data_IF_854934126868
#
_entry.id   IF_854934126868
#
_cell.length_a   1.000
_cell.length_b   1.000
_cell.length_c   1.000
_cell.angle_alpha   90.00
_cell.angle_beta   90.00
_cell.angle_gamma   90.00
#
_symmetry.space_group_name_H-M   'P 1'
#
loop_
_entity.id
_entity.type
_entity.pdbx_description
1 polymer ?
#
# COMPACT_ATOMS: atom_id res chain seq x y z
N UNK A 1 -17.07 -12.14 23.95
CA UNK A 1 -16.06 -12.21 22.23
C UNK A 1 -15.46 -12.85 23.22
N UNK A 2 -14.86 -14.03 22.66
CA UNK A 2 -13.59 -14.93 23.01
C UNK A 2 -11.54 -14.51 22.12
N UNK A 3 -11.87 -13.38 21.82
CA UNK A 3 -10.33 -12.76 21.75
C UNK A 3 -10.39 -11.40 21.90
N UNK A 4 -9.31 -10.73 21.97
CA UNK A 4 -9.24 -9.32 22.05
C UNK A 4 -9.83 -8.99 20.42
N UNK A 5 -9.47 -8.83 19.24
CA UNK A 5 -10.08 -8.81 18.19
C UNK A 5 -11.66 -8.61 17.83
N UNK A 6 -12.16 -9.49 19.01
CA UNK A 6 -13.51 -9.80 19.05
C UNK A 6 -14.60 -8.80 19.75
N UNK A 7 -13.70 -8.73 20.78
CA UNK A 7 -13.94 -7.61 21.98
C UNK A 7 -14.08 -6.12 20.81
N UNK A 8 -12.83 -5.99 20.24
CA UNK A 8 -11.91 -4.35 19.10
C UNK A 8 -14.20 -4.42 18.33
N UNK A 9 -13.96 -5.54 17.47
CA UNK A 9 -15.48 -5.71 16.99
C UNK A 9 -16.85 -5.67 17.09
N UNK A 10 -17.14 -5.83 18.48
CA UNK A 10 -17.52 -5.90 19.28
C UNK A 10 -18.19 -3.81 19.87
N UNK A 11 -17.22 -3.61 19.95
CA UNK A 11 -16.89 -2.28 20.11
C UNK A 11 -17.27 -1.14 19.11
N UNK A 12 -17.00 -1.80 17.73
CA UNK A 12 -17.17 -1.16 16.56
C UNK A 12 -18.99 -1.51 16.69
N UNK A 13 -19.60 -2.59 16.71
CA UNK A 13 -21.02 -2.56 16.58
C UNK A 13 -21.73 -1.34 17.85
N UNK A 14 -21.18 -1.40 18.62
CA UNK A 14 -21.69 -0.89 19.50
C UNK A 14 -21.68 0.76 19.60
N UNK A 15 -20.62 0.97 19.14
CA UNK A 15 -20.45 2.62 17.73
C UNK A 15 -21.75 3.11 17.40
N UNK A 16 -21.70 1.98 16.16
CA UNK A 16 -22.94 1.99 14.84
C UNK A 16 -24.33 1.89 15.42
N UNK A 17 -24.59 1.16 16.55
CA UNK A 17 -26.26 1.68 17.40
C UNK A 17 -26.00 2.31 18.24
N UNK A 18 -25.19 3.12 18.62
CA UNK A 18 -25.60 4.75 19.11
C UNK A 18 -25.68 5.29 18.24
N UNK A 19 -26.81 5.93 18.55
CA UNK A 19 -27.78 7.53 17.75
C UNK A 19 -27.81 8.37 18.22
N UNK A 20 -27.66 9.64 17.89
CA UNK A 20 -27.62 10.74 18.52
C UNK A 20 -29.05 11.40 17.89
N UNK A 21 -30.49 11.84 19.06
CA UNK A 21 -31.40 12.11 18.88
C UNK A 21 -31.99 13.71 19.96
N UNK A 22 -32.08 14.13 19.50
CA UNK A 22 -32.40 15.75 20.20
C UNK A 22 -31.89 15.81 21.64
N UNK A 23 -29.85 15.73 20.69
CA UNK A 23 -29.44 16.47 21.11
C UNK A 23 -28.56 15.25 22.52
N UNK A 24 -29.27 14.18 22.57
CA UNK A 24 -29.30 12.68 23.90
C UNK A 24 -28.54 11.70 22.58
N UNK A 25 -27.69 10.93 22.63
CA UNK A 25 -27.05 9.72 22.82
C UNK A 25 -28.14 8.70 22.84
N UNK A 26 -28.36 7.99 22.07
CA UNK A 26 -29.60 6.94 22.70
C UNK A 26 -29.28 5.58 22.03
N UNK A 27 -29.30 4.12 22.49
CA UNK A 27 -29.35 2.57 21.89
C UNK A 27 -30.36 2.38 22.53
N UNK A 28 -30.60 1.66 21.19
CA UNK A 28 -32.02 1.20 20.71
C UNK A 28 -31.59 -0.54 21.85
N UNK A 29 -32.41 -1.00 23.12
CA UNK A 29 -32.23 -2.67 23.83
C UNK A 29 -32.62 -3.65 22.72
N UNK A 30 -31.16 -3.91 22.30
CA UNK A 30 -31.34 -5.13 21.76
C UNK A 30 -30.38 -6.33 22.70
N UNK A 31 -30.05 -7.25 21.74
CA UNK A 31 -29.42 -8.37 22.08
C UNK A 31 -28.56 -8.76 20.34
N UNK A 32 -27.47 -8.27 20.36
CA UNK A 32 -26.35 -9.05 19.13
C UNK A 32 -25.86 -10.12 18.89
N UNK A 33 -25.99 -11.07 18.42
CA UNK A 33 -25.15 -12.19 17.58
C UNK A 33 -24.05 -11.77 16.49
N UNK A 34 -22.92 -11.42 16.81
CA UNK A 34 -22.20 -11.19 15.65
C UNK A 34 -21.13 -12.02 15.19
N UNK A 35 -20.64 -12.56 14.66
CA UNK A 35 -19.64 -13.46 13.95
C UNK A 35 -19.09 -13.24 12.32
N UNK A 36 -17.50 -13.18 11.51
CA UNK A 36 -17.41 -12.89 10.66
C UNK A 36 -18.14 -14.33 9.61
N UNK A 37 -18.42 -13.96 9.02
CA UNK A 37 -19.08 -15.07 7.37
C UNK A 37 -17.35 -15.65 6.84
N UNK A 38 -16.61 -14.27 6.88
CA UNK A 38 -15.53 -14.62 6.04
C UNK A 38 -14.27 -14.35 7.21
N UNK A 39 -13.11 -15.43 7.46
CA UNK A 39 -11.87 -14.93 8.02
C UNK A 39 -11.36 -13.94 7.62
N UNK A 40 -11.26 -13.86 6.01
CA UNK A 40 -10.14 -13.22 5.56
C UNK A 40 -11.02 -11.85 5.39
N UNK A 41 -10.91 -10.32 5.49
CA UNK A 41 -11.41 -9.60 5.25
C UNK A 41 -10.63 -8.63 4.54
N UNK A 42 -10.29 -8.38 3.56
CA UNK A 42 -8.93 -7.32 2.84
C UNK A 42 -9.60 -5.67 2.20
N UNK A 43 -8.97 -4.94 2.06
CA UNK A 43 -8.49 -4.33 1.92
C UNK A 43 -7.04 -4.10 0.52
N UNK A 44 -7.16 -3.76 -0.68
CA UNK A 44 -6.19 -3.32 -1.03
C UNK A 44 -5.92 -1.67 -1.52
N UNK A 45 -4.68 -0.90 -0.75
CA UNK A 45 -4.00 0.15 -1.59
C UNK A 45 -3.25 -0.11 -2.68
N UNK A 46 -3.12 0.53 -3.30
CA UNK A 46 -2.12 0.70 -4.66
C UNK A 46 -1.64 2.06 -4.45
N UNK A 47 -0.45 2.14 -3.78
CA UNK A 47 0.53 3.59 -3.73
C UNK A 47 1.53 3.67 -5.04
N UNK A 48 2.22 2.00 -5.40
CA UNK A 48 3.06 2.22 -6.07
C UNK A 48 2.57 3.10 -7.68
N UNK A 49 1.50 3.33 -7.73
CA UNK A 49 0.58 4.07 -8.77
C UNK A 49 0.60 5.25 -8.39
N UNK A 50 0.06 5.72 -7.08
CA UNK A 50 -0.14 6.88 -6.85
C UNK A 50 -0.12 7.06 -5.23
N UNK A 51 1.06 7.44 -5.02
CA UNK A 51 1.13 7.61 -3.46
C UNK A 51 0.35 8.33 -3.13
N UNK A 52 0.19 8.16 -1.72
CA UNK A 52 -1.12 8.90 -0.83
C UNK A 52 -0.59 9.27 0.56
N UNK A 53 0.79 8.53 1.08
CA UNK A 53 1.21 9.03 2.24
C UNK A 53 0.44 8.68 3.50
N UNK A 54 1.16 8.64 4.54
CA UNK A 54 0.98 7.89 6.15
C UNK A 54 -0.41 8.65 6.56
N UNK A 55 -0.85 9.62 6.32
CA UNK A 55 -2.04 10.06 7.26
C UNK A 55 -3.26 9.51 6.50
N UNK A 56 -3.11 9.24 4.87
CA UNK A 56 -4.27 8.57 4.25
C UNK A 56 -4.24 7.07 4.47
N UNK A 57 -3.13 6.36 4.96
CA UNK A 57 -2.84 4.75 5.08
C UNK A 57 -3.32 4.96 6.72
N UNK A 58 -3.30 5.75 7.64
CA UNK A 58 -4.03 5.63 8.59
C UNK A 58 -5.13 5.44 8.46
N UNK A 59 -5.65 7.01 8.23
CA UNK A 59 -7.03 7.26 8.26
C UNK A 59 -8.27 6.09 7.15
N UNK A 60 -7.42 5.20 6.38
CA UNK A 60 -7.96 3.97 5.57
C UNK A 60 -7.86 2.75 6.62
N UNK A 61 -7.37 2.54 7.47
CA UNK A 61 -6.80 1.85 9.07
C UNK A 61 -8.11 1.74 9.82
N UNK A 62 -8.40 3.08 10.04
CA UNK A 62 -9.57 3.39 10.86
C UNK A 62 -11.02 2.97 10.20
N UNK A 63 -11.17 3.30 8.82
CA UNK A 63 -12.03 2.84 8.56
C UNK A 63 -12.25 0.79 8.05
N UNK A 64 -10.94 0.56 7.70
CA UNK A 64 -11.21 -0.74 7.92
C UNK A 64 -11.10 -1.46 9.57
N UNK A 65 -11.00 -0.90 10.44
CA UNK A 65 -11.72 -1.14 11.51
C UNK A 65 -13.12 -1.30 12.19
N UNK A 66 -13.08 0.11 11.71
CA UNK A 66 -14.70 1.06 12.02
C UNK A 66 -16.04 -0.84 11.06
N UNK A 67 -15.31 -0.98 9.94
CA UNK A 67 -16.08 -1.48 9.31
C UNK A 67 -15.69 -3.30 9.27
N UNK A 68 -14.57 -3.47 10.67
CA UNK A 68 -14.15 -4.98 10.97
C UNK A 68 -13.49 -5.77 9.96
N UNK A 69 -12.71 -5.30 9.05
CA UNK A 69 -11.61 -5.70 8.24
C UNK A 69 -10.28 -6.09 9.23
N UNK A 70 -9.59 -7.02 8.46
CA UNK A 70 -8.96 -7.57 9.24
C UNK A 70 -7.55 -7.58 8.61
N UNK A 71 -7.42 -7.25 7.03
CA UNK A 71 -5.91 -7.88 6.27
C UNK A 71 -5.94 -6.42 5.36
N UNK A 72 -4.75 -5.85 5.68
CA UNK A 72 -4.00 -4.38 4.43
C UNK A 72 -3.57 -5.13 3.94
N UNK A 73 -4.16 -5.22 2.69
CA UNK A 73 -3.29 -5.85 1.29
C UNK A 73 -2.52 -4.16 0.68
N UNK A 74 -0.87 -4.13 0.83
CA UNK A 74 -0.29 -2.63 0.90
C UNK A 74 0.28 -3.09 -0.32
N UNK A 75 0.14 -2.77 -1.42
CA UNK A 75 0.72 -2.25 -2.73
C UNK A 75 1.68 -1.22 -2.60
N UNK A 76 3.07 -1.64 -2.60
CA UNK A 76 4.43 -0.52 -2.44
C UNK A 76 5.13 -0.23 -3.74
N UNK A 77 5.33 -1.34 -4.72
CA UNK A 77 6.29 -1.00 -5.95
C UNK A 77 5.37 -1.36 -6.91
N UNK A 78 5.57 -0.72 -8.25
CA UNK A 78 4.89 -0.85 -9.60
C UNK A 78 6.31 -0.10 -10.37
N UNK A 79 5.92 -0.21 -12.11
CA UNK A 79 6.28 1.10 -12.78
C UNK A 79 6.95 2.42 -12.48
N UNK A 80 5.28 3.01 -11.83
CA UNK A 80 5.34 4.33 -11.74
C UNK A 80 5.64 4.66 -10.52
N UNK A 81 6.01 3.70 -9.26
CA UNK A 81 6.62 4.38 -8.35
C UNK A 81 7.17 3.32 -7.27
N UNK A 82 8.24 3.56 -6.80
CA UNK A 82 8.84 2.39 -5.16
C UNK A 82 8.68 3.11 -4.06
N UNK A 83 8.09 2.55 -3.16
CA UNK A 83 7.40 3.11 -2.14
C UNK A 83 8.09 2.87 -0.46
N UNK A 84 8.93 1.72 -0.89
CA UNK A 84 9.72 1.44 0.13
C UNK A 84 11.12 1.89 0.78
N UNK A 85 11.19 3.03 2.02
CA UNK A 85 12.80 2.65 1.94
C UNK A 85 13.79 1.20 2.14
N UNK A 86 14.59 1.05 1.39
CA UNK A 86 15.75 0.04 1.35
C UNK A 86 16.98 0.59 1.63
N UNK A 87 17.30 0.96 3.11
CA UNK A 87 18.68 1.64 3.60
C UNK A 87 20.08 1.08 2.48
N UNK A 88 20.28 -0.14 2.17
CA UNK A 88 21.13 -0.51 1.23
C UNK A 88 21.10 0.06 -0.33
N UNK A 89 19.89 0.41 -0.68
CA UNK A 89 19.44 0.53 -1.94
C UNK A 89 18.62 2.04 -1.97
N UNK A 90 19.72 3.30 -1.51
CA UNK A 90 18.80 4.39 -1.55
C UNK A 90 18.55 5.23 -3.21
N UNK A 91 18.93 4.96 -4.11
CA UNK A 91 18.29 4.96 -5.77
C UNK A 91 16.50 4.89 -5.53
N UNK A 92 16.54 3.66 -5.13
CA UNK A 92 14.81 3.31 -5.02
C UNK A 92 14.02 4.31 -4.83
N UNK A 93 14.28 4.83 -3.64
CA UNK A 93 13.83 6.51 -3.39
C UNK A 93 13.74 7.36 -3.53
N UNK A 94 15.29 7.94 -3.81
CA UNK A 94 15.82 8.97 -4.48
C UNK A 94 15.33 9.22 -5.73
N UNK A 95 15.01 7.98 -6.69
CA UNK A 95 14.79 8.09 -7.68
C UNK A 95 13.83 7.50 -8.37
N UNK A 96 13.38 5.85 -7.86
CA UNK A 96 12.24 5.45 -8.35
C UNK A 96 10.80 5.84 -7.47
N UNK A 97 11.13 6.71 -6.24
CA UNK A 97 9.85 7.14 -6.01
C UNK A 97 9.16 8.23 -6.37
N UNK A 98 9.41 8.75 -7.29
CA UNK A 98 9.47 9.85 -7.82
C UNK A 98 9.14 9.85 -9.51
N UNK A 99 8.06 10.41 -10.52
CA UNK A 99 7.83 10.33 -11.62
C UNK A 99 7.76 12.01 -12.11
N UNK A 100 8.14 12.57 -13.37
CA UNK A 100 7.68 13.82 -13.56
C UNK A 100 6.36 14.01 -13.93
N UNK A 101 5.50 13.28 -14.10
CA UNK A 101 4.27 13.69 -14.88
C UNK A 101 3.24 12.43 -14.50
N UNK A 102 1.95 12.16 -14.58
CA UNK A 102 1.12 11.68 -14.65
C UNK A 102 0.16 11.29 -15.91
N UNK A 103 -0.02 10.74 -16.11
CA UNK A 103 -1.52 10.85 -16.87
C UNK A 103 -2.51 10.55 -16.33
N UNK A 104 -3.35 11.46 -17.13
CA UNK A 104 -4.82 11.85 -16.29
C UNK A 104 -5.77 11.35 -17.01
N UNK A 105 -7.17 11.78 -17.07
CA UNK A 105 -8.04 11.87 -17.70
C UNK A 105 -8.48 9.70 -17.39
N UNK A 106 -8.11 9.43 -18.29
CA UNK A 106 -8.57 7.40 -18.92
C UNK A 106 -7.33 6.84 -19.13
N UNK A 107 -7.79 5.62 -18.80
CA UNK A 107 -6.18 4.94 -18.98
C UNK A 107 -6.19 5.06 -20.66
N UNK A 108 -4.87 5.53 -21.15
CA UNK A 108 -4.27 5.47 -22.26
C UNK A 108 -4.78 6.16 -23.33
N UNK A 109 -4.95 7.76 -22.46
CA UNK A 109 -5.38 9.02 -23.18
C UNK A 109 -3.97 9.96 -23.48
N UNK A 110 -2.55 9.45 -23.32
CA UNK A 110 -1.58 10.07 -23.58
C UNK A 110 -1.56 11.54 -22.93
N UNK A 111 -2.54 11.96 -22.16
CA UNK A 111 -2.60 13.50 -21.38
C UNK A 111 -2.02 13.37 -20.11
N UNK A 112 -1.30 14.15 -19.99
CA UNK A 112 -0.01 14.07 -18.33
C UNK A 112 -0.10 15.30 -17.71
N UNK A 113 -0.33 15.60 -16.56
CA UNK A 113 -0.73 16.69 -15.71
C UNK A 113 0.55 17.40 -15.62
N UNK A 114 1.28 17.34 -16.06
CA UNK A 114 3.21 17.81 -16.08
C UNK A 114 3.24 18.32 -14.91
N UNK A 115 2.69 17.50 -13.39
CA UNK A 115 3.14 17.68 -12.31
C UNK A 115 4.12 16.52 -11.82
N UNK A 116 4.84 17.10 -11.07
CA UNK A 116 6.32 15.81 -10.62
C UNK A 116 5.38 15.39 -9.12
N UNK A 117 5.27 13.71 -9.44
CA UNK A 117 4.28 13.44 -8.37
C UNK A 117 5.74 12.38 -7.72
N UNK A 118 5.14 11.60 -6.38
CA UNK A 118 5.82 11.10 -6.15
C UNK A 118 6.42 10.87 -4.68
N UNK A 119 6.42 9.93 -3.61
CA UNK A 119 6.99 9.82 -1.98
C UNK A 119 7.07 8.55 -1.96
N UNK A 120 7.18 8.17 -0.78
CA UNK A 120 7.80 7.09 0.04
C UNK A 120 7.69 6.98 1.70
N UNK A 121 7.84 5.61 1.97
CA UNK A 121 8.17 5.27 3.12
C UNK A 121 9.22 5.24 3.84
N UNK A 122 9.58 5.71 4.96
CA UNK A 122 10.78 5.45 5.60
C UNK A 122 10.34 3.88 6.44
N UNK A 123 11.87 3.47 6.85
CA UNK A 123 11.83 2.49 7.92
C UNK A 123 10.89 2.63 9.05
N UNK A 124 11.22 3.98 9.59
CA UNK A 124 10.35 4.28 10.62
C UNK A 124 9.04 4.41 10.55
N UNK A 125 8.11 5.13 8.99
CA UNK A 125 6.70 5.38 8.76
C UNK A 125 6.28 4.21 8.73
N UNK A 126 7.63 2.65 8.18
CA UNK A 126 6.69 1.47 7.99
C UNK A 126 6.44 1.33 9.75
N UNK A 127 7.73 1.33 10.75
CA UNK A 127 7.25 0.63 11.76
C UNK A 127 5.80 1.38 11.82
N UNK A 128 6.15 2.69 12.26
CA UNK A 128 4.05 3.31 13.11
C UNK A 128 3.01 2.65 12.28
N UNK A 129 3.59 2.56 11.08
CA UNK A 129 2.01 2.33 10.12
C UNK A 129 1.55 0.82 10.85
N UNK A 130 2.75 -0.31 10.90
CA UNK A 130 2.69 -1.58 11.32
C UNK A 130 2.35 -1.49 12.94
N UNK A 131 2.47 -0.81 14.10
CA UNK A 131 2.12 -0.47 14.91
C UNK A 131 0.68 -0.18 15.04
N UNK A 132 0.29 1.00 14.06
CA UNK A 132 -1.37 1.36 14.19
C UNK A 132 -2.55 0.36 13.68
N UNK A 133 -1.68 -0.45 13.01
CA UNK A 133 -2.55 -1.74 12.31
C UNK A 133 -2.97 -2.71 12.89
N UNK A 134 -1.78 -3.12 13.78
CA UNK A 134 -1.39 -4.02 14.84
C UNK A 134 -2.68 -3.74 16.11
N UNK A 135 -2.94 -2.30 16.85
CA UNK A 135 -3.46 -2.02 17.65
C UNK A 135 -4.74 -1.60 17.41
N UNK A 136 -5.44 -1.98 16.04
CA UNK A 136 -6.43 -2.46 15.31
C UNK A 136 -6.83 -4.10 14.91
N UNK A 137 -6.18 -5.20 15.39
CA UNK A 137 -6.12 -6.22 14.92
C UNK A 137 -6.31 -6.44 13.36
N UNK A 138 -5.36 -5.56 12.43
CA UNK A 138 -5.50 -5.81 11.15
C UNK A 138 -3.92 -6.07 10.64
N UNK A 139 -3.80 -7.07 9.89
CA UNK A 139 -2.95 -7.35 9.12
C UNK A 139 -2.10 -6.93 8.33
N UNK A 140 -1.05 -6.35 7.92
CA UNK A 140 -0.62 -5.63 7.01
C UNK A 140 0.16 -7.00 5.87
N UNK A 141 -0.18 -7.05 4.39
CA UNK A 141 0.97 -7.74 3.84
C UNK A 141 1.13 -6.82 2.71
N UNK A 142 2.85 -6.27 2.73
CA UNK A 142 3.03 -5.34 1.86
C UNK A 142 3.17 -6.43 0.28
N UNK A 143 3.22 -5.89 -0.57
CA UNK A 143 3.64 -6.28 -2.14
C UNK A 143 4.41 -5.61 -2.68
N UNK A 144 5.67 -6.22 -3.10
CA UNK A 144 6.83 -5.86 -3.97
C UNK A 144 6.48 -6.69 -5.58
N UNK A 145 6.30 -6.06 -6.49
CA UNK A 145 6.21 -6.86 -8.05
C UNK A 145 7.39 -7.03 -8.24
N UNK A 146 7.19 -8.14 -8.02
CA UNK A 146 8.72 -8.78 -9.37
C UNK A 146 7.65 -10.05 -10.39
N UNK A 147 8.40 -10.69 -11.36
CA UNK A 147 9.65 -10.16 -12.39
C UNK A 147 9.33 -8.98 -12.85
N UNK A 148 8.41 -8.47 -13.58
CA UNK A 148 6.96 -7.20 -14.13
C UNK A 148 6.85 -6.15 -12.91
N UNK A 149 6.57 -5.31 -13.62
CA UNK A 149 6.18 -3.83 -12.62
C UNK A 149 7.56 -3.04 -12.05
N UNK A 150 8.81 -3.32 -13.02
CA UNK A 150 9.68 -2.70 -11.95
C UNK A 150 10.23 -1.94 -12.37
N UNK A 151 9.89 -1.18 -13.52
CA UNK A 151 10.33 0.49 -14.23
C UNK A 151 11.00 0.70 -13.10
N UNK A 152 10.50 1.27 -12.14
CA UNK A 152 10.84 2.61 -11.14
C UNK A 152 12.70 1.94 -10.08
N UNK A 153 12.50 0.27 -10.05
CA UNK A 153 13.67 -0.08 -9.37
C UNK A 153 14.74 -0.29 -10.44
N UNK A 154 14.65 -0.68 -12.01
CA UNK A 154 15.22 -0.18 -13.11
C UNK A 154 15.31 0.59 -13.38
N UNK A 155 14.88 2.11 -13.08
CA UNK A 155 14.99 3.81 -13.83
C UNK A 155 16.38 3.69 -12.61
N UNK A 156 16.17 3.53 -11.00
CA UNK A 156 16.65 3.56 -10.08
C UNK A 156 18.32 2.54 -10.37
N UNK A 157 18.45 1.79 -10.88
CA UNK A 157 19.30 0.38 -10.87
C UNK A 157 19.52 -0.16 -12.43
N UNK A 158 19.89 0.76 -13.23
CA UNK A 158 19.59 -0.28 -15.05
C UNK A 158 19.88 -1.52 -14.83
N UNK A 159 20.99 -1.96 -14.59
CA UNK A 159 21.50 -3.23 -14.22
C UNK A 159 20.57 -4.35 -13.49
N UNK A 160 19.79 -3.94 -12.77
CA UNK A 160 18.05 -4.75 -12.55
C UNK A 160 17.74 -5.38 -13.80
N UNK A 161 17.65 -4.29 -14.59
CA UNK A 161 16.65 -5.17 -15.83
C UNK A 161 17.51 -5.77 -17.17
N UNK A 162 16.44 -6.14 -17.74
CA UNK A 162 17.02 -7.28 -19.01
C UNK A 162 18.08 -6.06 -19.91
N UNK A 163 17.84 -5.19 -20.37
CA UNK A 163 18.48 -4.17 -21.24
C UNK A 163 19.79 -3.65 -20.69
N UNK A 164 19.91 -3.24 -19.54
CA UNK A 164 21.24 -2.54 -18.56
C UNK A 164 20.58 -1.07 -19.28
N UNK A 165 19.57 -0.93 -19.81
CA UNK A 165 19.66 0.75 -20.37
C UNK A 165 18.83 1.67 -19.19
N UNK A 166 19.36 2.80 -19.30
CA UNK A 166 18.76 3.94 -18.37
C UNK A 166 17.35 4.20 -18.45
N UNK A 167 16.64 4.28 -17.94
CA UNK A 167 15.11 4.76 -18.07
C UNK A 167 14.63 5.62 -17.43
N UNK A 168 13.70 6.03 -17.60
CA UNK A 168 12.60 7.25 -16.52
C UNK A 168 11.46 6.44 -15.84
N UNK A 169 11.37 6.53 -14.62
CA UNK A 169 10.55 6.03 -13.96
C UNK A 169 9.11 6.33 -14.74
N UNK A 170 8.09 5.83 -15.28
CA UNK A 170 7.11 6.35 -16.49
C UNK A 170 5.75 7.15 -15.72
N UNK A 171 5.30 7.98 -15.93
CA UNK A 171 3.99 8.54 -15.66
C UNK A 171 2.79 7.90 -16.55
N UNK A 172 3.18 6.76 -17.50
CA UNK A 172 2.15 6.15 -17.75
C UNK A 172 1.19 5.20 -17.29
N UNK A 173 0.25 4.91 -17.69
CA UNK A 173 -0.81 3.45 -16.46
C UNK A 173 -0.32 2.38 -17.44
N UNK A 174 -0.07 1.42 -17.43
CA UNK A 174 -0.35 0.18 -17.70
C UNK A 174 0.53 -0.92 -17.80
N UNK A 175 0.80 -2.04 -18.88
CA UNK A 175 1.94 -2.38 -18.74
C UNK A 175 2.85 -1.89 -19.95
N UNK A 176 4.28 -2.38 -18.73
CA UNK A 176 5.77 -2.04 -18.87
C UNK A 176 6.24 -3.61 -19.60
N UNK A 177 7.47 -2.86 -20.31
CA UNK A 177 8.32 -4.21 -20.88
C UNK A 177 8.96 -4.77 -20.41
N UNK A 178 9.61 -3.72 -19.02
CA UNK A 178 11.16 -3.58 -18.53
C UNK A 178 10.70 -4.67 -16.98
N UNK A 179 11.48 -5.71 -17.23
CA UNK A 179 10.94 -6.60 -16.45
C UNK A 179 12.83 -6.95 -15.40
N UNK A 180 12.25 -7.17 -14.38
CA UNK A 180 14.22 -8.08 -13.69
C UNK A 180 14.56 -8.59 -14.74
N UNK A 181 15.89 -9.09 -14.55
CA UNK A 181 16.62 -9.90 -15.40
C UNK A 181 16.96 -11.32 -14.14
N UNK A 182 15.81 -12.05 -14.21
CA UNK A 182 15.85 -13.22 -12.90
C UNK A 182 16.62 -14.39 -13.20
N UNK A 183 17.66 -14.02 -14.65
CA UNK A 183 18.62 -15.24 -15.01
C UNK A 183 20.27 -14.22 -14.60
N UNK A 184 20.28 -13.34 -14.13
CA UNK A 184 21.21 -12.76 -13.32
C UNK A 184 21.34 -12.82 -11.60
N UNK A 185 22.48 -13.45 -10.93
CA UNK A 185 22.45 -14.16 -9.65
C UNK A 185 22.27 -12.53 -8.75
N UNK A 186 23.19 -11.61 -9.31
CA UNK A 186 22.76 -10.66 -8.49
C UNK A 186 21.69 -9.45 -8.40
N UNK A 187 20.88 -9.96 -9.86
CA UNK A 187 19.30 -9.79 -9.42
C UNK A 187 18.80 -10.77 -8.25
N UNK A 188 18.95 -11.54 -8.59
CA UNK A 188 18.22 -12.74 -7.72
C UNK A 188 18.76 -12.34 -6.10
N UNK A 189 19.96 -11.95 -5.81
CA UNK A 189 20.43 -11.08 -4.31
C UNK A 189 19.32 -10.18 -4.20
N UNK A 190 19.49 -9.58 -4.99
CA UNK A 190 18.31 -7.99 -4.60
C UNK A 190 17.97 -8.31 -4.08
N UNK A 191 16.61 -9.10 -5.04
CA UNK A 191 14.98 -9.32 -4.56
C UNK A 191 15.05 -10.34 -3.38
N UNK A 192 16.07 -10.74 -3.23
CA UNK A 192 15.98 -11.49 -1.62
C UNK A 192 17.00 -10.54 -0.75
N UNK A 193 16.99 -9.74 -0.80
CA UNK A 193 17.90 -8.57 0.36
C UNK A 193 16.24 -7.73 0.46
N UNK A 194 15.35 -7.27 -0.98
CA UNK A 194 14.72 -6.31 -0.82
C UNK A 194 13.46 -7.21 0.59
N UNK A 195 13.07 -8.28 0.38
CA UNK A 195 12.42 -9.07 1.02
C UNK A 195 12.26 -9.64 2.62
N UNK A 196 13.75 -9.97 2.73
CA UNK A 196 14.13 -9.37 4.33
C UNK A 196 13.80 -8.77 4.98
#
# INVERSE_FOLDING_TARGET
ANSPAGILNGVQTLRQVIKEKDGKLMVQKAIVTDYPAFSWRAFMLDEGRYFKGKEVVKQLLDEMADLKMNVFHWHLTNDQGWRIEIKKYPKLTEIGAFRDSSEINHFGSDVYDGKRHGGFYTQEDLKEIVDYAAKRHITIIPEVSMPGHASAAIASYPWLGTSGKQIKVPGKFGVHYEVFNVADPDVMKFLDEVTD
#
